data_IF_611822309825
#
_entry.id   IF_611822309825
#
_cell.length_a   1.000
_cell.length_b   1.000
_cell.length_c   1.000
_cell.angle_alpha   90.00
_cell.angle_beta   90.00
_cell.angle_gamma   90.00
#
_symmetry.space_group_name_H-M   'P 1'
#
loop_
_entity.id
_entity.type
_entity.pdbx_description
1 polymer ?
#
# COMPACT_ATOMS: atom_id res chain seq x y z
N UNK A 1 50.41 21.37 -16.67
CA UNK A 1 49.46 20.62 -15.16
C UNK A 1 47.95 20.47 -16.34
N UNK A 2 48.04 19.07 -16.04
CA UNK A 2 46.43 18.44 -16.52
C UNK A 2 45.41 18.83 -15.24
N UNK A 3 44.72 20.02 -15.66
CA UNK A 3 43.64 20.36 -15.21
C UNK A 3 43.20 19.24 -15.37
N UNK A 4 41.77 18.57 -14.46
CA UNK A 4 40.93 17.66 -13.85
C UNK A 4 39.31 18.45 -14.18
N UNK A 5 38.35 17.36 -14.72
CA UNK A 5 37.18 18.28 -14.52
C UNK A 5 36.83 18.71 -12.72
N UNK A 6 37.28 17.61 -11.79
CA UNK A 6 37.17 17.96 -10.01
C UNK A 6 37.53 19.44 -10.08
N UNK A 7 38.59 20.07 -10.59
CA UNK A 7 39.78 20.88 -10.22
C UNK A 7 38.76 22.28 -10.34
N UNK A 8 37.95 22.18 -11.94
CA UNK A 8 37.35 23.29 -12.68
C UNK A 8 35.84 23.01 -11.91
N UNK A 9 35.72 22.54 -11.44
CA UNK A 9 34.18 22.57 -10.52
C UNK A 9 34.83 22.84 -9.42
N UNK A 10 36.05 22.84 -7.74
CA UNK A 10 36.24 23.11 -6.63
C UNK A 10 36.33 24.75 -7.55
N UNK A 11 37.23 24.91 -8.46
CA UNK A 11 37.35 26.12 -8.53
C UNK A 11 35.68 26.74 -9.00
N UNK A 12 35.35 26.78 -9.96
CA UNK A 12 33.70 27.36 -9.89
C UNK A 12 33.23 27.40 -8.35
N UNK A 13 33.26 26.59 -7.72
CA UNK A 13 32.42 26.80 -6.07
C UNK A 13 33.27 27.89 -4.93
N UNK A 14 34.55 27.80 -5.24
CA UNK A 14 35.03 28.90 -4.48
C UNK A 14 35.16 30.19 -5.39
N UNK A 15 34.99 30.14 -6.54
CA UNK A 15 34.50 31.72 -7.30
C UNK A 15 33.12 31.99 -6.76
N UNK A 16 31.92 31.15 -6.58
CA UNK A 16 30.54 31.48 -6.35
C UNK A 16 30.64 31.60 -4.60
N UNK A 17 31.63 30.95 -3.81
CA UNK A 17 31.66 31.35 -2.51
C UNK A 17 32.32 32.74 -2.29
N UNK A 18 33.47 33.24 -3.20
CA UNK A 18 33.98 34.69 -3.11
C UNK A 18 33.53 35.49 -3.68
N UNK A 19 32.82 35.51 -4.80
CA UNK A 19 32.04 36.70 -5.08
C UNK A 19 30.64 36.57 -4.65
N UNK A 20 29.89 35.68 -3.88
CA UNK A 20 28.61 35.49 -3.68
C UNK A 20 27.29 35.15 -4.88
N UNK A 21 28.20 35.43 -6.13
CA UNK A 21 27.36 35.38 -7.52
C UNK A 21 27.00 33.60 -8.21
N UNK A 22 26.20 33.46 -7.89
CA UNK A 22 25.69 31.81 -8.35
C UNK A 22 25.88 31.68 -9.92
N UNK A 23 25.52 32.79 -10.58
CA UNK A 23 25.52 32.90 -11.92
C UNK A 23 26.67 33.49 -12.84
N UNK A 24 27.68 33.25 -12.80
CA UNK A 24 29.22 33.49 -13.24
C UNK A 24 28.87 33.60 -14.42
N UNK A 25 28.68 34.33 -15.59
CA UNK A 25 28.98 34.42 -17.30
C UNK A 25 30.39 33.63 -17.56
N UNK A 26 30.35 33.46 -18.88
CA UNK A 26 31.31 32.59 -19.31
C UNK A 26 32.29 33.80 -19.22
N UNK A 27 31.92 35.36 -19.49
CA UNK A 27 32.98 36.78 -19.95
C UNK A 27 33.40 37.02 -18.54
N UNK A 28 32.95 37.08 -17.67
CA UNK A 28 33.56 37.11 -16.23
C UNK A 28 33.88 35.49 -15.71
N UNK A 29 34.30 34.83 -15.85
CA UNK A 29 34.67 33.10 -16.01
C UNK A 29 35.94 33.36 -16.76
N UNK A 30 35.92 33.98 -17.92
CA UNK A 30 37.13 34.50 -18.73
C UNK A 30 38.16 35.35 -18.12
N UNK A 31 37.27 36.75 -17.73
CA UNK A 31 38.45 37.62 -16.84
C UNK A 31 38.69 36.75 -15.89
N UNK A 32 38.10 35.90 -14.81
CA UNK A 32 39.08 35.78 -13.60
C UNK A 32 39.59 34.89 -13.68
N UNK A 33 39.82 34.02 -14.46
CA UNK A 33 40.48 33.05 -14.99
C UNK A 33 42.06 33.53 -15.91
N UNK A 34 41.75 35.01 -16.17
CA UNK A 34 43.06 35.75 -17.03
C UNK A 34 43.21 35.59 -18.33
N UNK A 35 41.96 34.66 -19.23
CA UNK A 35 42.03 34.71 -20.74
C UNK A 35 41.29 35.97 -21.21
N UNK A 36 41.72 36.58 -22.29
CA UNK A 36 41.34 37.15 -22.94
C UNK A 36 39.95 36.87 -24.40
N UNK A 37 40.03 35.82 -23.97
CA UNK A 37 39.11 35.77 -24.67
C UNK A 37 37.54 34.74 -24.30
N UNK A 38 36.33 35.24 -24.76
CA UNK A 38 35.31 34.68 -24.05
C UNK A 38 35.63 33.00 -24.27
N UNK A 39 35.28 32.50 -22.93
CA UNK A 39 34.81 30.70 -23.25
C UNK A 39 33.96 30.75 -23.83
N UNK A 40 33.56 30.43 -25.43
CA UNK A 40 32.87 30.58 -26.07
C UNK A 40 31.68 29.18 -25.91
N UNK A 41 32.41 27.79 -25.68
CA UNK A 41 31.02 27.38 -25.22
C UNK A 41 31.82 26.10 -24.06
N UNK A 42 33.15 25.82 -24.27
CA UNK A 42 34.00 24.23 -24.20
C UNK A 42 35.14 25.36 -23.12
N UNK A 43 35.72 24.78 -22.02
CA UNK A 43 36.81 24.61 -21.34
C UNK A 43 38.28 24.31 -22.31
N UNK A 44 39.45 25.40 -22.81
CA UNK A 44 40.12 24.53 -23.71
C UNK A 44 40.62 23.23 -23.14
N UNK A 45 40.58 23.22 -22.37
CA UNK A 45 41.66 22.36 -21.06
C UNK A 45 40.90 20.90 -21.00
N UNK A 46 39.61 21.18 -20.89
CA UNK A 46 38.69 19.63 -20.57
C UNK A 46 37.79 19.40 -21.91
N UNK A 47 37.60 20.34 -22.28
CA UNK A 47 36.47 20.44 -23.64
C UNK A 47 34.91 21.02 -22.40
N UNK A 48 34.95 21.24 -21.35
CA UNK A 48 33.68 21.38 -20.64
C UNK A 48 32.82 22.36 -20.85
N UNK A 49 31.58 22.28 -20.40
CA UNK A 49 30.68 23.31 -20.61
C UNK A 49 30.40 24.67 -19.16
N UNK A 50 30.04 25.03 -18.96
CA UNK A 50 29.21 25.70 -17.66
C UNK A 50 28.65 25.17 -17.03
N UNK A 51 28.00 24.59 -18.06
CA UNK A 51 26.09 23.68 -17.51
C UNK A 51 27.19 22.39 -16.56
N UNK A 52 28.08 21.81 -17.40
CA UNK A 52 28.47 21.16 -16.78
C UNK A 52 29.40 21.53 -15.53
N UNK A 53 29.97 22.38 -14.91
CA UNK A 53 31.03 23.11 -14.13
C UNK A 53 29.57 23.49 -13.31
N UNK A 54 28.43 23.88 -13.55
CA UNK A 54 27.69 24.00 -12.50
C UNK A 54 26.51 22.78 -12.10
N UNK A 55 26.89 21.52 -12.59
CA UNK A 55 26.13 20.27 -12.05
C UNK A 55 26.56 20.09 -11.35
N UNK A 56 25.36 19.20 -10.01
CA UNK A 56 25.93 18.95 -9.24
C UNK A 56 26.13 19.99 -7.79
N UNK A 57 26.58 21.59 -8.10
CA UNK A 57 26.26 22.50 -7.19
C UNK A 57 24.73 23.25 -7.07
N UNK A 58 24.11 23.21 -8.44
CA UNK A 58 23.12 23.41 -8.71
C UNK A 58 21.96 22.92 -8.99
N UNK A 59 20.71 22.78 -8.85
CA UNK A 59 19.59 21.88 -9.31
C UNK A 59 19.49 22.09 -11.19
N UNK A 60 19.76 21.02 -11.35
CA UNK A 60 19.23 20.68 -13.31
C UNK A 60 17.85 20.80 -13.16
N UNK A 61 17.08 20.75 -14.17
CA UNK A 61 15.81 20.61 -14.80
C UNK A 61 15.90 18.95 -14.69
N UNK A 62 16.41 18.24 -14.98
CA UNK A 62 16.43 16.88 -14.34
C UNK A 62 16.28 16.55 -13.45
N UNK A 63 17.20 16.60 -12.11
CA UNK A 63 17.14 16.48 -10.93
C UNK A 63 15.44 17.34 -10.17
N UNK A 64 15.24 18.19 -10.69
CA UNK A 64 14.33 18.94 -10.24
C UNK A 64 12.81 17.89 -10.66
N UNK A 65 13.05 17.52 -12.08
CA UNK A 65 11.66 16.83 -12.17
C UNK A 65 11.44 15.24 -11.38
N UNK A 66 12.84 15.27 -11.30
CA UNK A 66 12.91 13.10 -10.80
C UNK A 66 12.15 13.46 -9.46
N UNK A 67 13.11 14.61 -8.65
CA UNK A 67 12.62 14.99 -7.42
C UNK A 67 11.10 15.03 -7.23
N UNK A 68 10.26 16.09 -7.89
CA UNK A 68 9.11 16.66 -7.72
C UNK A 68 8.42 15.23 -7.84
N UNK A 69 8.23 13.82 -9.02
CA UNK A 69 7.76 13.50 -9.27
C UNK A 69 7.83 12.20 -8.40
N UNK A 70 8.90 11.88 -7.39
CA UNK A 70 9.14 10.60 -6.63
C UNK A 70 8.64 11.88 -5.07
N UNK A 71 8.33 12.65 -4.63
CA UNK A 71 7.90 13.56 -3.65
C UNK A 71 6.37 13.28 -3.86
N UNK A 72 6.04 12.94 -5.19
CA UNK A 72 3.91 13.19 -5.33
C UNK A 72 3.84 11.93 -5.48
N UNK A 73 4.79 10.47 -5.84
CA UNK A 73 4.19 9.41 -6.12
C UNK A 73 4.09 9.04 -4.23
N UNK A 74 5.14 9.42 -2.86
CA UNK A 74 4.91 9.44 -2.27
C UNK A 74 4.48 9.84 -0.62
N UNK A 75 3.94 11.01 -1.86
CA UNK A 75 2.92 11.99 -0.66
C UNK A 75 1.42 11.98 -1.23
N UNK A 76 1.15 11.22 -2.01
CA UNK A 76 -0.11 11.12 -3.16
C UNK A 76 -1.02 12.54 -2.76
N UNK A 77 -0.23 13.51 -2.86
CA UNK A 77 -0.57 14.85 -2.93
C UNK A 77 -1.54 15.20 -4.19
N UNK A 78 -2.51 16.21 -4.45
CA UNK A 78 -2.05 17.21 -5.72
C UNK A 78 -0.80 17.69 -6.13
N UNK A 79 -1.04 17.92 -7.41
CA UNK A 79 0.50 18.49 -8.37
C UNK A 79 0.44 19.68 -7.69
N UNK A 80 -0.80 20.57 -7.73
CA UNK A 80 -0.44 22.01 -7.23
C UNK A 80 -0.33 22.33 -5.74
N UNK A 81 -0.85 21.22 -4.90
CA UNK A 81 -0.45 21.59 -3.45
C UNK A 81 0.98 21.34 -3.34
N UNK A 82 1.78 20.37 -4.20
CA UNK A 82 2.93 20.01 -3.94
C UNK A 82 3.58 21.39 -4.76
N UNK A 83 3.38 21.82 -5.54
CA UNK A 83 3.93 23.17 -6.16
C UNK A 83 4.19 24.29 -5.63
N UNK A 84 2.62 24.60 -4.61
CA UNK A 84 2.60 25.31 -3.53
C UNK A 84 3.22 25.67 -2.25
N UNK A 85 3.81 24.40 -1.76
CA UNK A 85 3.99 24.14 -0.86
C UNK A 85 5.34 25.34 -0.50
N UNK A 86 5.25 25.57 0.53
CA UNK A 86 5.74 27.07 1.46
C UNK A 86 6.88 26.35 2.41
N UNK A 87 7.62 25.99 2.58
CA UNK A 87 9.17 25.45 3.28
C UNK A 87 9.96 26.72 3.87
N UNK A 88 9.31 27.86 3.61
CA UNK A 88 10.02 29.27 4.19
C UNK A 88 9.69 29.55 5.64
N UNK A 89 8.21 29.36 5.86
CA UNK A 89 7.32 29.13 6.71
C UNK A 89 8.04 28.58 8.01
N UNK A 90 8.70 27.14 7.73
CA UNK A 90 8.98 26.20 8.91
C UNK A 90 7.85 25.18 9.39
N UNK A 91 6.57 25.94 9.43
CA UNK A 91 5.57 24.87 9.81
C UNK A 91 5.35 23.68 8.80
N UNK A 92 6.03 23.81 7.59
CA UNK A 92 5.65 22.79 6.39
C UNK A 92 5.90 21.35 6.74
N UNK A 93 6.78 21.21 8.16
CA UNK A 93 7.08 20.05 8.30
C UNK A 93 7.23 20.34 9.92
N UNK A 94 6.51 19.32 10.52
CA UNK A 94 6.15 19.06 12.11
C UNK A 94 6.95 17.53 12.40
N UNK A 95 7.83 17.43 13.66
CA UNK A 95 8.09 16.13 13.91
C UNK A 95 7.48 15.66 14.83
N UNK A 96 6.86 14.10 14.99
CA UNK A 96 5.33 13.54 15.49
C UNK A 96 6.08 12.87 16.25
N UNK A 97 5.66 12.52 17.92
CA UNK A 97 6.32 12.18 19.08
C UNK A 97 7.83 13.16 19.16
N UNK A 98 8.28 12.96 20.51
CA UNK A 98 9.61 13.70 20.84
C UNK A 98 10.79 14.11 19.63
N UNK A 99 12.01 14.52 20.49
CA UNK A 99 12.87 14.68 19.23
C UNK A 99 13.50 13.90 18.75
N UNK A 100 13.82 12.70 19.20
CA UNK A 100 14.20 11.51 18.99
C UNK A 100 12.93 10.35 17.80
N UNK A 101 12.11 11.19 17.93
CA UNK A 101 11.17 10.61 16.66
C UNK A 101 11.82 10.75 15.33
N UNK A 102 11.61 9.24 14.58
CA UNK A 102 11.80 9.42 13.07
C UNK A 102 10.77 9.88 12.12
N UNK A 103 9.30 9.88 12.88
CA UNK A 103 8.11 10.41 11.82
C UNK A 103 8.25 12.18 12.06
N UNK A 104 8.14 12.44 10.99
CA UNK A 104 7.73 13.73 10.43
C UNK A 104 6.24 14.20 9.54
N UNK A 105 5.48 14.63 9.91
CA UNK A 105 4.74 16.10 9.43
C UNK A 105 4.44 16.33 8.74
N UNK A 106 4.49 16.35 7.04
CA UNK A 106 4.52 17.25 6.27
C UNK A 106 3.37 17.77 5.94
N UNK A 107 3.10 18.99 5.75
CA UNK A 107 1.39 19.89 5.75
C UNK A 107 2.20 20.64 4.49
N UNK A 108 0.95 21.12 3.52
CA UNK A 108 0.92 21.73 2.52
C UNK A 108 -0.60 21.96 2.45
N UNK A 109 -1.00 23.81 1.96
CA UNK A 109 -2.37 24.25 1.56
C UNK A 109 -2.80 24.10 0.09
N UNK A 110 -3.90 23.40 0.50
CA UNK A 110 -4.64 23.16 -0.72
C UNK A 110 -5.89 24.61 -0.66
N UNK A 111 -5.42 25.40 -1.60
CA UNK A 111 -6.65 26.55 -1.93
C UNK A 111 -7.56 26.10 -2.47
N UNK A 112 -8.14 25.46 -3.39
CA UNK A 112 -9.38 25.10 -3.76
C UNK A 112 -10.28 24.58 -2.69
N UNK A 113 -9.54 23.85 -2.16
CA UNK A 113 -10.63 22.91 -0.98
C UNK A 113 -10.41 23.98 0.40
N UNK A 114 -10.01 24.99 0.15
CA UNK A 114 -8.92 25.98 1.64
C UNK A 114 -9.34 25.37 2.89
N UNK A 115 -7.84 23.98 2.63
CA UNK A 115 -7.36 23.19 4.04
C UNK A 115 -6.53 22.50 3.55
N UNK A 116 -5.66 22.25 4.84
CA UNK A 116 -4.39 21.50 5.06
C UNK A 116 -4.19 20.06 4.51
N UNK A 117 -3.45 19.75 3.49
CA UNK A 117 -2.87 18.30 3.12
C UNK A 117 -1.62 18.19 4.23
N UNK A 118 -2.15 16.82 4.84
CA UNK A 118 -0.81 16.43 5.86
C UNK A 118 -0.48 14.76 5.19
N UNK A 119 0.76 14.30 5.15
CA UNK A 119 1.37 13.51 4.62
C UNK A 119 2.37 12.94 5.99
N UNK A 120 2.22 11.91 6.94
CA UNK A 120 3.74 11.20 7.58
C UNK A 120 4.94 11.17 6.73
N UNK A 121 5.79 10.86 7.24
CA UNK A 121 7.20 10.61 6.46
C UNK A 121 8.53 10.32 7.07
N UNK A 122 8.90 9.29 6.84
CA UNK A 122 10.05 9.11 7.91
C UNK A 122 11.62 9.52 7.74
N UNK A 123 11.98 10.17 8.51
CA UNK A 123 13.23 10.85 8.13
C UNK A 123 14.77 10.12 7.58
N UNK A 124 14.62 8.90 8.41
CA UNK A 124 15.69 7.98 8.14
C UNK A 124 15.96 7.91 6.90
N UNK A 125 14.87 7.78 5.75
CA UNK A 125 15.59 7.48 4.20
C UNK A 125 15.53 8.93 3.37
N UNK A 126 16.65 8.45 2.32
CA UNK A 126 17.14 9.72 1.47
C UNK A 126 16.07 10.07 0.74
N UNK A 127 15.42 9.00 0.32
CA UNK A 127 13.67 9.32 -0.89
C UNK A 127 13.38 9.83 0.13
N UNK A 128 13.41 9.93 1.38
CA UNK A 128 11.70 10.41 1.93
C UNK A 128 11.19 12.15 1.36
N UNK A 129 9.77 12.26 1.12
CA UNK A 129 9.46 13.29 0.32
C UNK A 129 9.91 14.56 1.60
N UNK A 130 10.42 14.49 2.95
CA UNK A 130 10.95 15.39 3.77
C UNK A 130 12.48 15.68 3.56
N UNK A 131 12.91 14.11 3.29
CA UNK A 131 14.26 15.01 2.86
C UNK A 131 15.11 15.38 1.60
N UNK A 132 13.76 15.11 0.44
CA UNK A 132 13.72 15.73 -0.67
C UNK A 132 13.50 16.84 -0.53
N UNK A 133 12.59 17.39 -0.36
CA UNK A 133 12.02 18.67 -0.03
C UNK A 133 13.41 19.88 0.84
N UNK A 134 13.87 18.96 1.48
CA UNK A 134 14.94 19.66 2.78
C UNK A 134 16.14 19.61 1.45
N UNK A 135 16.77 18.71 1.17
CA UNK A 135 17.51 19.36 -0.10
C UNK A 135 17.80 19.79 -1.02
N UNK A 136 16.67 19.82 -1.65
CA UNK A 136 16.04 21.00 -3.19
C UNK A 136 15.71 22.47 -2.42
N UNK A 137 15.51 22.36 -0.58
CA UNK A 137 15.61 23.69 -0.46
C UNK A 137 16.91 24.50 0.16
N UNK A 138 17.83 23.58 0.49
CA UNK A 138 19.32 23.96 0.87
C UNK A 138 19.89 23.75 -0.70
N UNK A 139 19.91 23.33 -1.59
CA UNK A 139 20.86 23.54 -2.88
C UNK A 139 20.03 24.04 -3.63
N UNK A 140 19.05 24.94 -3.34
CA UNK A 140 18.41 26.27 -4.26
C UNK A 140 18.72 27.56 -3.04
N UNK A 141 19.44 27.08 -2.01
CA UNK A 141 19.95 28.56 -0.97
C UNK A 141 20.29 29.71 -2.01
N UNK A 142 21.91 29.33 -2.77
CA UNK A 142 22.60 30.00 -3.06
C UNK A 142 21.74 31.01 -4.28
N UNK A 143 20.76 30.39 -4.90
CA UNK A 143 20.00 30.51 -6.53
C UNK A 143 19.25 31.75 -5.50
N UNK A 144 18.43 31.52 -4.46
CA UNK A 144 17.44 32.80 -3.75
C UNK A 144 18.08 34.17 -3.63
N UNK A 145 19.93 33.73 -2.20
CA UNK A 145 20.47 35.04 -2.41
C UNK A 145 20.99 35.43 -3.54
N UNK A 146 21.41 34.78 -4.48
CA UNK A 146 21.67 35.68 -5.70
C UNK A 146 20.75 36.55 -6.54
N UNK A 147 19.21 35.98 -6.40
CA UNK A 147 18.06 36.79 -7.07
C UNK A 147 17.89 38.06 -5.49
N UNK A 148 18.30 37.78 -4.60
CA UNK A 148 18.07 38.86 -3.48
C UNK A 148 18.93 40.08 -3.79
N UNK A 149 20.34 39.80 -4.17
CA UNK A 149 21.75 40.58 -4.25
C UNK A 149 21.24 41.34 -5.41
N UNK A 150 20.38 40.33 -6.59
CA UNK A 150 20.28 41.34 -7.65
C UNK A 150 21.47 41.06 -9.09
N UNK A 151 22.19 39.36 -8.78
CA UNK A 151 23.07 38.76 -9.04
C UNK A 151 22.31 37.94 -10.67
N UNK A 152 20.92 37.51 -10.29
CA UNK A 152 20.32 36.34 -10.82
C UNK A 152 18.66 36.92 -11.39
N UNK A 153 18.61 36.98 -12.72
CA UNK A 153 17.20 36.87 -12.92
C UNK A 153 16.44 36.27 -12.57
N UNK A 154 15.41 36.26 -12.46
CA UNK A 154 13.82 35.69 -11.95
C UNK A 154 12.91 36.52 -12.63
N UNK A 155 11.71 35.49 -13.36
CA UNK A 155 10.22 36.04 -13.90
C UNK A 155 9.62 36.48 -12.50
N UNK A 156 9.97 35.58 -11.59
CA UNK A 156 8.80 35.40 -10.22
C UNK A 156 9.47 35.44 -9.10
N UNK A 157 10.31 36.63 -8.90
CA UNK A 157 11.56 36.49 -7.54
C UNK A 157 10.24 36.07 -6.10
N UNK A 158 9.29 36.43 -6.39
CA UNK A 158 8.46 35.39 -5.16
C UNK A 158 8.30 34.16 -4.75
N UNK A 159 8.24 33.46 -5.73
CA UNK A 159 8.46 31.50 -5.59
C UNK A 159 9.46 31.51 -5.51
N UNK A 160 10.61 32.27 -5.35
CA UNK A 160 11.89 31.55 -4.77
C UNK A 160 12.07 31.56 -3.22
N UNK A 161 11.61 32.39 -2.83
CA UNK A 161 11.05 32.94 -1.38
C UNK A 161 10.53 31.64 -0.59
N UNK A 162 9.32 31.44 -1.65
CA UNK A 162 8.85 29.68 -0.38
C UNK A 162 9.00 28.83 -1.25
N UNK A 163 9.37 28.21 -2.35
CA UNK A 163 9.36 27.08 -3.09
C UNK A 163 10.81 26.39 -3.28
N UNK A 164 10.65 25.09 -3.21
CA UNK A 164 12.15 24.35 -3.27
C UNK A 164 12.26 24.21 -4.88
N UNK A 165 11.23 24.50 -5.82
CA UNK A 165 10.88 23.88 -7.25
C UNK A 165 11.59 25.13 -8.04
N UNK A 166 12.98 24.88 -7.80
CA UNK A 166 14.28 26.24 -8.68
C UNK A 166 14.93 25.94 -9.46
N UNK A 167 15.22 26.56 -10.48
CA UNK A 167 16.56 25.73 -10.83
C UNK A 167 16.92 26.96 -11.77
N UNK A 168 18.70 26.33 -12.35
CA UNK A 168 19.23 27.64 -12.89
C UNK A 168 19.44 27.27 -14.27
N UNK A 169 19.17 28.27 -15.20
CA UNK A 169 19.35 27.65 -16.27
C UNK A 169 19.49 29.37 -17.44
N UNK A 170 20.89 29.03 -17.84
CA UNK A 170 21.36 30.51 -18.50
C UNK A 170 21.34 31.90 -17.66
N UNK A 171 22.05 31.56 -16.41
CA UNK A 171 22.09 32.60 -15.26
C UNK A 171 20.57 33.35 -15.29
N UNK A 172 19.27 32.62 -15.75
CA UNK A 172 17.76 33.17 -14.99
C UNK A 172 17.64 31.57 -14.15
N UNK A 173 17.06 32.13 -13.35
CA UNK A 173 16.48 31.35 -11.93
C UNK A 173 14.84 31.20 -12.27
N UNK A 174 14.22 29.68 -13.20
CA UNK A 174 13.19 29.32 -13.29
C UNK A 174 12.85 28.63 -12.34
N UNK A 175 11.78 28.71 -12.09
CA UNK A 175 10.90 28.15 -11.34
C UNK A 175 9.63 27.73 -11.79
N UNK A 176 8.99 26.32 -11.35
CA UNK A 176 8.38 25.29 -11.64
C UNK A 176 7.00 25.87 -11.49
N UNK A 177 6.30 26.57 -12.37
CA UNK A 177 4.83 26.81 -12.03
C UNK A 177 3.57 25.81 -12.18
N UNK A 178 4.00 25.03 -13.45
CA UNK A 178 3.31 23.69 -13.60
C UNK A 178 3.95 22.18 -13.45
N UNK A 179 3.14 21.22 -13.81
CA UNK A 179 3.66 20.05 -14.10
C UNK A 179 4.70 19.33 -15.13
N UNK A 180 5.73 18.90 -14.66
CA UNK A 180 6.84 18.48 -15.78
C UNK A 180 6.00 17.48 -16.26
N UNK A 181 6.23 17.34 -17.64
CA UNK A 181 5.82 15.92 -18.29
C UNK A 181 6.54 14.47 -18.05
N UNK A 182 5.15 13.56 -17.36
CA UNK A 182 6.13 12.30 -16.56
C UNK A 182 6.27 11.76 -17.53
N UNK A 183 6.07 11.41 -18.92
CA UNK A 183 6.45 10.58 -20.00
C UNK A 183 8.16 10.66 -19.91
N UNK A 184 8.96 11.58 -19.92
CA UNK A 184 10.40 11.47 -19.47
C UNK A 184 10.98 10.57 -18.35
N UNK A 185 10.32 10.76 -17.26
CA UNK A 185 10.68 10.21 -16.18
C UNK A 185 9.88 9.15 -16.15
N UNK A 186 8.83 8.00 -17.02
CA UNK A 186 8.88 7.15 -17.12
C UNK A 186 9.85 6.26 -17.88
N UNK A 187 9.91 6.77 -18.76
CA UNK A 187 11.01 6.23 -19.93
C UNK A 187 12.32 6.29 -19.37
N UNK A 188 12.72 7.00 -18.93
CA UNK A 188 14.02 6.84 -18.20
C UNK A 188 14.01 5.38 -17.06
N UNK A 189 12.91 5.36 -16.25
CA UNK A 189 12.60 4.56 -15.25
C UNK A 189 12.48 2.78 -15.82
N UNK A 190 12.01 3.21 -17.12
CA UNK A 190 11.73 1.74 -17.75
C UNK A 190 13.44 1.37 -18.35
N UNK A 191 13.92 2.42 -18.89
CA UNK A 191 15.27 1.84 -19.11
C UNK A 191 16.04 1.01 -17.93
N UNK A 192 15.75 2.00 -17.25
CA UNK A 192 16.93 1.42 -15.29
C UNK A 192 16.04 -0.06 -15.58
N UNK A 193 14.70 0.19 -15.27
CA UNK A 193 14.47 -1.20 -14.96
C UNK A 193 15.13 -2.83 -15.78
N UNK A 194 14.52 -2.09 -17.13
CA UNK A 194 15.17 -3.03 -18.14
C UNK A 194 16.67 -3.58 -18.11
N UNK A 195 17.55 -3.12 -17.28
CA UNK A 195 18.63 -3.12 -17.50
C UNK A 195 18.81 -4.54 -16.22
N UNK A 196 17.80 -4.38 -15.42
CA UNK A 196 17.79 -5.90 -14.31
C UNK A 196 18.01 -6.95 -14.81
N UNK A 197 18.52 -8.07 -13.84
CA UNK A 197 18.50 -9.69 -14.11
C UNK A 197 16.86 -9.68 -14.21
N UNK A 198 15.93 -9.54 -13.59
CA UNK A 198 14.79 -9.95 -13.89
C UNK A 198 14.03 -8.10 -14.22
N UNK A 199 13.82 -8.04 -15.12
CA UNK A 199 13.22 -6.86 -15.55
C UNK A 199 11.49 -6.82 -14.86
N UNK A 200 10.84 -5.76 -14.27
CA UNK A 200 9.54 -5.99 -14.48
C UNK A 200 8.96 -5.53 -15.67
N UNK A 201 7.67 -5.93 -15.74
CA UNK A 201 7.38 -5.06 -17.14
C UNK A 201 7.37 -3.52 -17.04
N UNK A 202 7.40 -3.03 -18.20
CA UNK A 202 7.30 -1.56 -18.29
C UNK A 202 6.10 -0.90 -18.09
N UNK A 203 6.88 0.24 -17.46
CA UNK A 203 5.21 1.16 -16.87
C UNK A 203 4.67 2.03 -18.38
N UNK A 204 3.65 2.35 -18.94
CA UNK A 204 2.75 2.42 -19.48
C UNK A 204 3.23 4.22 -19.58
N UNK A 205 3.68 4.70 -20.97
CA UNK A 205 4.01 6.08 -20.63
C UNK A 205 2.60 7.02 -20.83
N UNK A 206 1.21 6.54 -21.03
CA UNK A 206 0.00 7.08 -21.00
C UNK A 206 -0.22 7.24 -19.29
N UNK A 207 0.54 6.96 -18.27
CA UNK A 207 0.63 7.97 -16.53
C UNK A 207 0.10 9.22 -17.07
N UNK A 208 -0.83 9.45 -16.46
CA UNK A 208 -0.48 10.75 -15.82
C UNK A 208 0.28 11.27 -14.87
N UNK A 209 0.74 12.92 -14.29
CA UNK A 209 0.81 12.76 -12.92
C UNK A 209 0.21 13.04 -11.87
N UNK A 210 -1.77 13.22 -12.48
CA UNK A 210 -2.58 13.00 -11.72
C UNK A 210 -2.73 11.69 -11.21
N UNK A 211 -2.57 10.59 -12.08
CA UNK A 211 -2.81 9.12 -11.80
C UNK A 211 -1.88 8.57 -10.44
N UNK A 212 -1.12 9.32 -10.14
CA UNK A 212 -0.25 9.12 -8.63
C UNK A 212 -0.51 9.20 -7.53
N UNK A 213 -2.06 10.39 -7.80
CA UNK A 213 -2.46 9.97 -6.55
C UNK A 213 -3.14 9.21 -6.52
N UNK A 214 -4.12 8.61 -7.62
CA UNK A 214 -5.23 7.84 -7.11
C UNK A 214 -4.33 6.49 -7.06
N UNK A 215 -2.94 6.15 -7.66
CA UNK A 215 -2.40 4.91 -7.41
C UNK A 215 -2.16 4.78 -5.98
N UNK A 216 -1.90 6.05 -4.83
CA UNK A 216 -1.08 6.41 -3.95
C UNK A 216 -2.17 5.58 -3.17
N UNK A 217 -3.60 6.20 -3.16
CA UNK A 217 -4.58 5.96 -2.68
C UNK A 217 -5.02 4.51 -2.78
N UNK A 218 -4.97 3.96 -4.03
CA UNK A 218 -5.18 2.41 -4.03
C UNK A 218 -4.57 2.13 -3.61
N UNK A 219 -3.39 1.51 -3.35
CA UNK A 219 -2.10 1.37 -2.85
C UNK A 219 -2.38 1.08 -1.28
N UNK A 220 -2.81 2.10 -0.58
CA UNK A 220 -3.08 2.66 0.73
C UNK A 220 -3.91 1.29 1.08
N UNK A 221 -5.08 1.72 0.28
CA UNK A 221 -6.33 0.80 0.51
C UNK A 221 -6.04 -0.81 0.56
N UNK A 222 -5.26 -1.35 -0.49
CA UNK A 222 -5.02 -2.71 -0.72
C UNK A 222 -3.89 -3.15 0.58
N UNK A 223 -3.17 -2.34 1.12
CA UNK A 223 -2.05 -2.60 1.57
C UNK A 223 -2.49 -2.53 3.31
N UNK A 224 -3.95 -1.96 3.90
CA UNK A 224 -4.59 -1.71 4.77
C UNK A 224 -5.64 -2.99 4.82
N UNK A 225 -5.40 -3.99 4.08
CA UNK A 225 -6.40 -5.04 3.91
C UNK A 225 -8.12 -4.50 3.62
N UNK A 226 -8.15 -3.49 2.90
CA UNK A 226 -9.45 -2.53 2.17
C UNK A 226 -9.92 -2.39 2.93
N UNK A 227 -8.91 -1.21 4.34
CA UNK A 227 -9.48 -0.31 5.15
C UNK A 227 -9.85 0.99 4.30
N UNK A 228 -11.69 1.41 4.52
CA UNK A 228 -11.81 2.55 3.86
C UNK A 228 -11.35 3.68 4.64
N UNK A 229 -11.48 3.40 5.88
CA UNK A 229 -10.56 4.50 7.03
C UNK A 229 -9.21 5.12 6.22
N UNK A 230 -8.65 4.52 6.30
CA UNK A 230 -7.08 4.19 6.11
C UNK A 230 -7.30 4.89 4.25
N UNK A 231 -7.89 4.79 3.29
CA UNK A 231 -8.32 4.99 2.47
C UNK A 231 -8.43 6.90 2.46
N UNK A 232 -9.17 7.13 3.51
CA UNK A 232 -9.46 8.43 3.69
C UNK A 232 -8.92 9.26 4.03
N UNK A 233 -7.80 8.51 4.86
CA UNK A 233 -6.52 9.57 5.24
C UNK A 233 -5.84 9.71 4.37
N UNK A 234 -5.06 8.45 3.40
CA UNK A 234 -4.44 8.55 2.21
C UNK A 234 -4.93 9.77 1.29
N UNK A 235 -6.02 9.62 0.84
CA UNK A 235 -6.65 10.85 -0.02
C UNK A 235 -7.20 12.15 0.81
N UNK A 236 -6.62 12.13 1.82
CA UNK A 236 -7.16 13.44 2.92
C UNK A 236 -8.16 14.14 2.22
N UNK A 237 -9.35 13.04 2.26
CA UNK A 237 -11.16 13.28 2.13
C UNK A 237 -11.44 13.64 2.99
N UNK A 238 -12.25 14.51 3.30
CA UNK A 238 -13.19 15.62 4.34
C UNK A 238 -14.05 14.39 5.18
N UNK A 239 -14.85 13.52 3.79
CA UNK A 239 -16.30 12.70 3.91
C UNK A 239 -15.54 11.52 3.68
N UNK A 240 -16.05 10.52 4.46
CA UNK A 240 -15.77 9.02 4.13
C UNK A 240 -16.80 9.00 2.87
N UNK A 241 -17.76 9.29 2.53
CA UNK A 241 -18.59 8.93 1.12
C UNK A 241 -18.41 9.58 0.17
N UNK A 242 -17.26 10.46 -0.07
CA UNK A 242 -16.38 11.02 -1.00
C UNK A 242 -15.47 10.03 -1.42
N UNK A 243 -14.72 9.39 -0.75
CA UNK A 243 -13.52 7.95 -0.41
C UNK A 243 -14.40 7.06 -1.13
N UNK A 244 -15.86 6.40 -0.49
CA UNK A 244 -16.44 5.35 -1.01
C UNK A 244 -16.93 5.58 -2.68
N UNK A 245 -17.30 6.98 -2.87
CA UNK A 245 -17.47 7.19 -4.10
C UNK A 245 -16.12 6.78 -5.47
N UNK A 246 -15.30 7.72 -4.85
CA UNK A 246 -14.17 6.96 -5.05
C UNK A 246 -13.18 5.47 -5.30
N UNK A 247 -13.59 5.24 -4.37
CA UNK A 247 -12.98 3.59 -4.49
C UNK A 247 -14.13 2.42 -5.50
N UNK A 248 -15.74 3.11 -5.34
CA UNK A 248 -16.49 2.64 -6.06
C UNK A 248 -16.36 2.83 -7.67
N UNK A 249 -15.79 3.98 -7.94
CA UNK A 249 -15.36 4.13 -9.23
C UNK A 249 -14.52 3.16 -9.89
N UNK A 250 -13.69 2.64 -9.03
CA UNK A 250 -12.12 2.07 -9.07
C UNK A 250 -11.80 0.81 -9.13
N UNK A 251 -11.53 0.68 -7.61
CA UNK A 251 -11.21 -0.41 -6.68
C UNK A 251 -12.27 -1.60 -7.02
N UNK A 252 -13.91 -1.53 -7.09
CA UNK A 252 -14.78 -1.98 -7.34
C UNK A 252 -14.42 -2.60 -8.67
N UNK A 253 -14.12 -2.10 -9.42
CA UNK A 253 -13.93 -2.80 -11.08
C UNK A 253 -12.88 -3.64 -11.26
N UNK A 254 -11.65 -3.21 -10.78
CA UNK A 254 -10.30 -3.82 -10.80
C UNK A 254 -10.50 -5.07 -9.95
N UNK A 255 -11.06 -5.09 -8.65
CA UNK A 255 -10.80 -6.21 -7.59
C UNK A 255 -12.10 -7.04 -8.18
N UNK A 256 -13.20 -6.50 -8.10
CA UNK A 256 -14.79 -7.47 -8.76
C UNK A 256 -14.53 -7.92 -10.03
N UNK A 257 -13.77 -7.51 -11.08
CA UNK A 257 -13.94 -7.67 -12.06
C UNK A 257 -12.58 -8.58 -12.43
N UNK A 258 -11.58 -8.91 -11.52
CA UNK A 258 -11.03 -10.59 -11.16
C UNK A 258 -11.31 -11.37 -10.48
N UNK A 259 -12.10 -10.73 -9.27
CA UNK A 259 -12.69 -12.09 -8.27
C UNK A 259 -14.03 -12.66 -9.18
N UNK A 260 -14.39 -11.68 -10.38
CA UNK A 260 -15.77 -12.13 -10.79
C UNK A 260 -15.29 -13.22 -12.04
N UNK A 261 -14.02 -12.98 -12.49
CA UNK A 261 -13.56 -13.20 -13.56
C UNK A 261 -12.99 -14.95 -13.14
N UNK A 262 -12.62 -14.49 -11.84
CA UNK A 262 -11.87 -16.25 -11.36
C UNK A 262 -12.85 -16.91 -11.19
N UNK A 263 -14.55 -16.49 -10.19
CA UNK A 263 -15.58 -17.27 -10.16
C UNK A 263 -15.76 -17.50 -11.79
N UNK A 264 -16.28 -17.01 -12.80
CA UNK A 264 -16.53 -17.59 -13.70
C UNK A 264 -15.86 -18.48 -14.61
N UNK A 265 -14.61 -18.44 -14.49
CA UNK A 265 -13.63 -19.20 -14.60
C UNK A 265 -13.66 -20.47 -14.31
N UNK A 266 -13.99 -20.84 -12.80
CA UNK A 266 -14.16 -21.91 -12.45
C UNK A 266 -15.09 -22.52 -12.25
N UNK A 267 -16.46 -21.81 -12.69
CA UNK A 267 -17.81 -22.41 -12.50
C UNK A 267 -18.03 -22.96 -13.58
N UNK A 268 -17.34 -22.05 -15.15
CA UNK A 268 -17.28 -22.57 -16.69
C UNK A 268 -16.55 -23.82 -16.38
N UNK A 269 -15.65 -24.10 -15.89
CA UNK A 269 -14.63 -25.46 -15.65
C UNK A 269 -15.35 -26.47 -15.04
N UNK A 270 -16.03 -26.18 -14.17
CA UNK A 270 -16.74 -27.28 -13.04
C UNK A 270 -18.25 -27.45 -14.49
N UNK A 271 -18.58 -26.53 -15.07
CA UNK A 271 -19.44 -26.91 -16.01
C UNK A 271 -19.24 -28.13 -16.79
N UNK A 272 -18.17 -27.27 -17.94
CA UNK A 272 -17.68 -27.58 -19.29
C UNK A 272 -17.08 -29.50 -18.71
N UNK A 273 -16.06 -29.42 -17.39
CA UNK A 273 -15.54 -30.83 -17.11
C UNK A 273 -16.54 -31.95 -16.34
N UNK A 274 -17.69 -31.52 -15.69
CA UNK A 274 -18.34 -31.92 -14.38
C UNK A 274 -19.75 -32.32 -14.56
N UNK A 275 -20.08 -31.28 -15.66
CA UNK A 275 -21.72 -30.86 -15.45
C UNK A 275 -22.57 -31.24 -14.09
N UNK A 276 -21.29 -30.10 -13.27
CA UNK A 276 -22.39 -30.25 -12.22
C UNK A 276 -21.00 -28.80 -11.14
N UNK A 277 -22.13 -28.11 -10.33
CA UNK A 277 -22.27 -27.08 -9.92
C UNK A 277 -22.33 -26.93 -8.47
N UNK A 278 -21.19 -27.61 -7.59
CA UNK A 278 -21.39 -27.14 -6.30
C UNK A 278 -21.00 -26.21 -5.50
N UNK A 279 -22.08 -25.23 -4.79
CA UNK A 279 -21.77 -23.57 -4.60
C UNK A 279 -20.38 -24.33 -3.82
N UNK A 280 -19.99 -24.99 -2.81
CA UNK A 280 -19.24 -24.95 -1.80
C UNK A 280 -17.84 -25.04 -2.51
N UNK A 281 -17.64 -25.93 -3.61
CA UNK A 281 -16.27 -25.91 -4.31
C UNK A 281 -15.89 -25.24 -4.79
N UNK A 282 -17.25 -24.33 -5.52
CA UNK A 282 -16.71 -23.04 -6.13
C UNK A 282 -16.31 -22.09 -4.96
N UNK A 283 -16.80 -21.97 -4.14
CA UNK A 283 -15.76 -20.91 -2.91
C UNK A 283 -15.16 -21.49 -2.99
N UNK A 284 -14.25 -22.74 -2.78
CA UNK A 284 -13.10 -22.99 -1.96
C UNK A 284 -12.00 -22.89 -3.42
N UNK A 285 -12.78 -22.95 -4.57
CA UNK A 285 -11.95 -22.67 -5.86
C UNK A 285 -11.61 -21.13 -5.64
N UNK A 286 -12.62 -20.57 -5.49
CA UNK A 286 -12.11 -19.06 -5.53
C UNK A 286 -11.24 -18.27 -4.74
N UNK A 287 -11.26 -19.24 -3.21
CA UNK A 287 -10.25 -18.32 -1.78
C UNK A 287 -9.09 -18.93 -2.08
N UNK A 288 -8.73 -20.64 -2.26
CA UNK A 288 -7.47 -20.94 -2.67
C UNK A 288 -6.88 -21.34 -3.50
N UNK A 289 -7.57 -21.44 -5.24
CA UNK A 289 -7.45 -21.67 -6.28
C UNK A 289 -7.45 -23.30 -6.43
N UNK A 290 -7.02 -24.14 -5.90
CA UNK A 290 -6.63 -25.89 -6.43
C UNK A 290 -7.52 -26.65 -5.25
N UNK A 291 -8.27 -27.62 -6.38
CA UNK A 291 -9.01 -28.55 -4.97
C UNK A 291 -8.41 -29.84 -5.58
N UNK A 292 -7.99 -31.14 -4.92
CA UNK A 292 -7.28 -31.92 -5.91
C UNK A 292 -8.04 -32.94 -5.79
N UNK A 293 -8.20 -33.93 -6.92
CA UNK A 293 -9.31 -34.80 -7.40
C UNK A 293 -8.93 -35.84 -6.24
N UNK A 294 -8.41 -36.52 -5.55
CA UNK A 294 -8.03 -36.84 -4.48
C UNK A 294 -9.08 -36.73 -3.07
N UNK A 295 -9.13 -35.05 -2.66
CA UNK A 295 -9.90 -34.58 -1.79
C UNK A 295 -11.41 -34.68 -2.23
N UNK A 296 -11.31 -34.21 -3.35
CA UNK A 296 -12.99 -34.30 -3.49
C UNK A 296 -13.86 -35.60 -3.70
N UNK A 297 -12.50 -37.06 -4.17
CA UNK A 297 -13.13 -38.30 -4.01
C UNK A 297 -13.19 -38.89 -2.60
N UNK A 298 -12.40 -37.88 -2.06
CA UNK A 298 -12.41 -38.29 -0.51
C UNK A 298 -13.58 -37.53 -0.01
N UNK A 299 -13.73 -36.48 -0.23
CA UNK A 299 -14.96 -35.93 0.08
C UNK A 299 -16.68 -36.36 0.01
N UNK A 300 -16.76 -36.80 -1.24
CA UNK A 300 -17.75 -38.10 -1.66
C UNK A 300 -17.69 -39.16 -1.03
N UNK A 301 -16.88 -39.69 -0.90
CA UNK A 301 -16.78 -40.94 0.16
C UNK A 301 -17.12 -40.61 1.87
N UNK A 302 -17.65 -39.33 1.91
CA UNK A 302 -17.35 -39.17 3.32
C UNK A 302 -16.09 -39.10 4.61
N UNK A 303 -15.20 -39.25 3.28
CA UNK A 303 -13.66 -40.05 4.33
C UNK A 303 -13.34 -37.96 4.48
N UNK A 304 -12.20 -37.60 5.00
CA UNK A 304 -11.94 -36.66 5.83
C UNK A 304 -13.35 -35.71 6.23
N UNK A 305 -14.67 -35.74 6.43
CA UNK A 305 -15.52 -35.13 7.18
C UNK A 305 -15.08 -34.60 9.01
N UNK A 306 -15.16 -33.74 9.31
CA UNK A 306 -14.78 -33.34 10.47
C UNK A 306 -16.00 -33.77 10.92
N UNK A 307 -15.79 -33.47 13.00
CA UNK A 307 -17.20 -33.95 13.19
C UNK A 307 -18.37 -32.91 13.02
N UNK A 308 -17.97 -31.81 13.29
CA UNK A 308 -19.02 -31.03 12.69
C UNK A 308 -20.21 -31.44 10.96
N UNK A 309 -19.70 -32.55 10.47
CA UNK A 309 -19.78 -32.62 8.65
C UNK A 309 -19.26 -31.88 7.68
N UNK A 310 -18.21 -31.46 8.00
CA UNK A 310 -17.56 -30.30 6.82
C UNK A 310 -16.25 -30.73 6.57
N UNK A 311 -16.10 -30.77 5.29
CA UNK A 311 -14.91 -31.18 4.80
C UNK A 311 -13.65 -30.27 5.28
N UNK A 312 -12.36 -31.07 5.64
CA UNK A 312 -11.32 -30.22 5.49
C UNK A 312 -10.73 -29.93 4.63
N UNK A 313 -9.79 -28.87 4.45
CA UNK A 313 -8.69 -28.64 3.54
C UNK A 313 -7.88 -28.99 3.73
N UNK A 314 -7.25 -29.35 5.12
CA UNK A 314 -6.41 -29.82 5.51
C UNK A 314 -5.80 -29.56 7.09
N UNK A 315 -6.66 -31.43 7.07
CA UNK A 315 -6.79 -31.71 8.45
C UNK A 315 -6.02 -32.07 9.12
N UNK A 316 -4.50 -32.60 8.44
CA UNK A 316 -3.46 -32.70 9.49
C UNK A 316 -2.16 -31.59 9.63
N UNK A 317 -2.73 -30.40 9.57
CA UNK A 317 -2.11 -29.33 9.70
C UNK A 317 -3.15 -27.78 9.92
N UNK A 318 -4.02 -28.03 11.14
CA UNK A 318 -4.64 -27.14 11.66
C UNK A 318 -4.30 -25.95 11.94
N UNK A 319 -4.44 -24.17 12.00
CA UNK A 319 -3.98 -23.16 12.65
C UNK A 319 -3.90 -23.40 13.73
N UNK A 320 -2.79 -22.82 14.79
CA UNK A 320 -2.55 -22.89 16.18
C UNK A 320 -3.92 -22.23 17.01
N UNK A 321 -4.40 -21.62 16.46
CA UNK A 321 -5.59 -20.87 17.10
C UNK A 321 -6.60 -21.83 17.55
N UNK A 322 -6.89 -22.76 16.68
CA UNK A 322 -8.01 -23.75 16.41
C UNK A 322 -6.86 -25.21 17.39
N UNK A 323 -6.10 -25.89 17.04
CA UNK A 323 -5.55 -26.97 17.90
C UNK A 323 -3.94 -26.61 17.88
N UNK A 324 -3.93 -25.77 19.37
CA UNK A 324 -2.49 -25.40 19.78
C UNK A 324 -1.95 -26.41 20.26
N UNK A 325 -2.29 -27.57 20.47
CA UNK A 325 -1.58 -28.62 21.03
C UNK A 325 -1.17 -29.39 19.73
N UNK A 326 -1.81 -29.52 18.41
CA UNK A 326 -1.20 -30.24 17.34
C UNK A 326 0.40 -30.83 17.26
N UNK A 327 0.33 -32.30 17.28
CA UNK A 327 1.40 -33.20 16.75
C UNK A 327 1.66 -33.80 15.65
N UNK A 328 2.74 -32.56 15.02
CA UNK A 328 2.80 -32.70 13.27
C UNK A 328 2.45 -33.89 12.64
N UNK A 329 1.47 -34.34 12.26
CA UNK A 329 1.37 -35.35 10.81
C UNK A 329 -0.39 -35.76 11.76
N UNK A 330 -0.80 -35.53 12.77
CA UNK A 330 -1.91 -36.19 13.34
C UNK A 330 -3.00 -35.51 12.50
N UNK A 331 -4.18 -36.31 12.83
CA UNK A 331 -5.22 -35.27 12.46
C UNK A 331 -5.84 -34.32 13.91
N UNK A 332 -6.25 -33.28 12.95
CA UNK A 332 -7.16 -31.83 14.26
C UNK A 332 -8.00 -32.59 15.20
N UNK A 333 -7.59 -32.32 16.05
CA UNK A 333 -7.93 -33.11 17.57
C UNK A 333 -9.61 -32.06 17.77
N UNK A 334 -9.57 -30.81 17.75
CA UNK A 334 -10.58 -29.69 17.53
C UNK A 334 -11.40 -29.59 16.54
N UNK A 335 -12.11 -30.73 15.72
CA UNK A 335 -12.82 -30.31 14.73
C UNK A 335 -14.30 -29.65 14.99
N UNK A 336 -14.66 -29.87 16.27
CA UNK A 336 -15.82 -29.36 17.05
C UNK A 336 -15.68 -27.51 16.49
N UNK A 337 -14.70 -27.13 16.31
CA UNK A 337 -14.07 -25.86 15.86
C UNK A 337 -14.46 -25.82 13.94
N UNK A 338 -14.65 -26.25 13.46
CA UNK A 338 -14.49 -26.06 12.10
C UNK A 338 -15.21 -25.12 11.64
N UNK A 339 -16.52 -24.51 12.40
CA UNK A 339 -16.83 -23.46 11.57
C UNK A 339 -16.22 -21.97 12.17
N UNK A 340 -15.31 -22.06 13.00
CA UNK A 340 -14.03 -20.50 13.24
C UNK A 340 -12.39 -21.32 12.41
N UNK A 341 -12.56 -22.21 11.80
CA UNK A 341 -11.34 -22.49 11.20
C UNK A 341 -11.63 -22.44 9.31
N UNK A 342 -10.22 -21.19 8.99
CA UNK A 342 -10.56 -20.98 7.74
C UNK A 342 -10.43 -22.22 6.59
N UNK A 343 -10.04 -23.66 7.26
CA UNK A 343 -9.81 -24.97 6.70
C UNK A 343 -11.45 -25.54 6.11
N UNK A 344 -12.01 -25.25 7.46
CA UNK A 344 -13.49 -25.82 7.05
C UNK A 344 -14.41 -25.37 5.97
N UNK A 345 -15.40 -26.52 5.44
CA UNK A 345 -16.04 -26.55 4.05
C UNK A 345 -17.36 -27.03 4.58
N UNK A 346 -18.54 -26.60 4.65
CA UNK A 346 -19.69 -26.76 4.77
C UNK A 346 -20.35 -27.07 3.70
N UNK A 347 -20.79 -28.26 3.58
CA UNK A 347 -21.43 -28.60 2.42
C UNK A 347 -23.07 -28.54 3.28
N UNK A 348 -24.19 -29.27 2.12
CA UNK A 348 -25.75 -29.60 2.34
C UNK A 348 -25.83 -30.17 2.85
N UNK A 349 -25.38 -31.22 3.11
CA UNK A 349 -25.69 -32.52 4.65
C UNK A 349 -24.79 -32.24 5.63
N UNK A 350 -23.98 -31.46 5.81
CA UNK A 350 -23.40 -30.72 7.19
C UNK A 350 -24.29 -30.56 8.24
N UNK A 351 -25.99 -29.65 7.64
CA UNK A 351 -27.00 -29.24 8.34
C UNK A 351 -27.18 -29.69 9.63
N UNK A 352 -27.07 -31.54 9.44
CA UNK A 352 -27.92 -32.04 10.58
C UNK A 352 -26.49 -32.43 11.62
N UNK A 353 -25.12 -32.01 11.55
CA UNK A 353 -23.90 -32.13 12.45
C UNK A 353 -23.91 -31.11 13.14
N UNK A 354 -24.08 -29.63 12.22
CA UNK A 354 -24.04 -28.64 12.90
C UNK A 354 -25.28 -28.57 13.84
N UNK A 355 -26.26 -29.10 13.72
CA UNK A 355 -27.48 -28.32 14.68
C UNK A 355 -27.16 -29.69 15.18
N UNK A 356 -26.60 -30.64 15.66
CA UNK A 356 -26.24 -31.35 16.27
C UNK A 356 -25.35 -30.78 17.09
N UNK A 357 -24.16 -30.05 16.95
CA UNK A 357 -23.25 -29.56 18.39
C UNK A 357 -23.91 -28.44 18.35
N UNK A 358 -24.85 -27.32 17.88
CA UNK A 358 -26.10 -26.33 18.57
C UNK A 358 -26.66 -26.66 20.14
N UNK A 359 -26.80 -27.94 19.73
CA UNK A 359 -28.21 -28.55 20.50
C UNK A 359 -27.12 -28.91 21.63
N UNK A 360 -25.90 -29.83 21.58
CA UNK A 360 -24.90 -29.92 22.70
C UNK A 360 -24.70 -28.74 23.22
N UNK A 361 -24.24 -27.49 22.71
CA UNK A 361 -23.87 -26.52 23.57
C UNK A 361 -24.73 -25.67 24.05
N UNK A 362 -26.22 -25.92 23.62
CA UNK A 362 -27.47 -25.47 24.09
C UNK A 362 -27.67 -26.26 25.43
N UNK A 363 -27.38 -27.57 25.38
CA UNK A 363 -27.52 -28.34 26.97
C UNK A 363 -26.39 -28.47 27.53
N UNK A 364 -25.27 -28.17 27.65
CA UNK A 364 -23.91 -27.70 28.31
C UNK A 364 -24.48 -26.28 28.55
N UNK A 365 -25.19 -25.33 28.44
CA UNK A 365 -25.67 -23.67 28.77
C UNK A 365 -27.06 -24.10 29.89
N UNK A 366 -27.40 -25.18 29.54
CA UNK A 366 -28.60 -25.70 30.65
C UNK A 366 -28.26 -25.89 31.98
N UNK A 367 -27.05 -27.01 31.78
CA UNK A 367 -26.34 -27.84 33.16
C UNK A 367 -25.53 -26.91 33.69
N UNK A 368 -24.47 -25.59 33.40
CA UNK A 368 -23.51 -25.18 33.92
C UNK A 368 -24.35 -23.71 34.36
N UNK A 369 -23.51 -23.50 35.83
CA UNK A 369 -23.86 -22.06 36.57
C UNK A 369 -23.94 -20.86 35.43
N UNK A 370 -24.62 -20.05 35.65
CA UNK A 370 -24.60 -18.72 34.72
C UNK A 370 -23.14 -18.22 34.83
N UNK A 371 -22.63 -17.91 35.92
CA UNK A 371 -21.21 -17.46 36.46
C UNK A 371 -20.29 -18.19 35.32
N UNK A 372 -20.39 -19.46 35.43
CA UNK A 372 -19.83 -20.36 34.11
C UNK A 372 -19.74 -20.14 32.75
N UNK A 373 -21.05 -20.28 32.57
CA UNK A 373 -21.01 -19.89 31.18
C UNK A 373 -20.71 -18.25 30.92
N UNK A 374 -20.87 -17.24 31.30
CA UNK A 374 -20.16 -16.15 31.19
C UNK A 374 -18.97 -15.94 31.09
N UNK A 375 -18.22 -16.93 31.76
CA UNK A 375 -17.01 -17.09 31.99
C UNK A 375 -16.15 -17.83 30.19
N UNK A 376 -17.21 -18.68 30.37
CA UNK A 376 -16.81 -19.59 28.83
C UNK A 376 -16.97 -19.10 27.29
N UNK A 377 -15.96 -17.92 27.10
CA UNK A 377 -16.29 -17.27 26.57
C UNK A 377 -15.24 -17.96 24.87
N UNK A 378 -14.93 -19.20 25.05
CA UNK A 378 -14.76 -20.27 24.05
C UNK A 378 -16.27 -20.72 23.06
N UNK A 379 -16.80 -21.54 24.22
CA UNK A 379 -18.05 -21.86 24.04
C UNK A 379 -19.10 -20.72 23.31
N UNK A 380 -19.30 -19.65 24.10
CA UNK A 380 -19.74 -18.12 23.25
C UNK A 380 -19.37 -18.64 22.12
N UNK A 381 -18.25 -17.90 21.55
CA UNK A 381 -17.75 -17.74 20.26
C UNK A 381 -18.29 -19.01 19.06
N UNK A 382 -18.28 -19.97 19.86
CA UNK A 382 -18.56 -21.37 19.27
C UNK A 382 -19.99 -21.17 18.66
N UNK A 383 -20.88 -21.26 19.61
CA UNK A 383 -22.35 -20.83 19.48
C UNK A 383 -22.41 -19.51 18.36
N UNK A 384 -22.00 -18.55 18.57
CA UNK A 384 -22.17 -17.62 17.61
C UNK A 384 -21.95 -18.38 15.92
N UNK A 385 -20.61 -18.52 15.97
CA UNK A 385 -20.37 -18.70 14.15
C UNK A 385 -21.30 -20.14 14.06
N UNK A 386 -22.09 -20.94 14.56
CA UNK A 386 -22.76 -21.75 14.59
C UNK A 386 -23.85 -21.85 13.96
N UNK A 387 -24.86 -20.08 14.72
CA UNK A 387 -25.64 -20.25 14.48
C UNK A 387 -25.23 -19.66 12.76
N UNK A 388 -24.56 -18.56 12.69
CA UNK A 388 -24.51 -17.79 11.72
C UNK A 388 -24.09 -18.60 10.64
N UNK A 389 -23.45 -19.73 10.60
CA UNK A 389 -23.19 -21.15 10.14
C UNK A 389 -24.32 -21.48 9.21
N UNK A 390 -25.27 -21.73 10.37
CA UNK A 390 -26.91 -22.07 10.06
C UNK A 390 -27.44 -21.59 9.57
N UNK A 391 -27.68 -19.95 9.18
CA UNK A 391 -28.16 -19.05 8.83
C UNK A 391 -28.02 -19.40 7.23
N UNK A 392 -27.32 -19.59 6.84
CA UNK A 392 -26.96 -20.22 5.02
C UNK A 392 -28.19 -21.76 4.88
N UNK A 393 -29.04 -22.28 5.54
CA UNK A 393 -29.85 -23.66 5.46
C UNK A 393 -31.19 -23.26 5.27
N UNK A 394 -32.26 -24.09 5.44
CA UNK A 394 -33.58 -23.48 5.41
C UNK A 394 -33.81 -23.88 7.06
N UNK A 395 -33.93 -22.10 7.65
CA UNK A 395 -34.62 -22.66 9.02
C UNK A 395 -35.49 -23.75 9.95
N UNK A 396 -36.25 -23.92 8.61
CA UNK A 396 -37.38 -25.27 9.31
C UNK A 396 -35.94 -26.31 9.43
N UNK A 397 -35.69 -26.64 8.29
CA UNK A 397 -34.64 -28.23 9.05
C UNK A 397 -33.75 -27.68 9.84
N UNK A 398 -33.10 -26.86 9.83
CA UNK A 398 -32.18 -26.39 11.17
C UNK A 398 -33.00 -26.71 12.37
N UNK A 399 -34.04 -25.95 12.68
CA UNK A 399 -35.21 -26.20 13.85
C UNK A 399 -35.08 -27.66 14.18
N UNK A 400 -36.15 -28.81 13.00
CA UNK A 400 -36.49 -29.88 13.49
C UNK A 400 -35.36 -30.57 13.70
N UNK A 401 -34.03 -30.59 12.88
CA UNK A 401 -32.49 -31.29 13.61
C UNK A 401 -32.13 -30.75 14.49
N UNK A 402 -32.29 -29.75 15.14
CA UNK A 402 -31.99 -29.00 16.73
C UNK A 402 -32.69 -29.76 17.53
N UNK A 403 -34.00 -29.62 17.71
CA UNK A 403 -34.78 -30.16 18.23
C UNK A 403 -34.59 -31.82 18.46
N UNK A 404 -34.41 -32.81 17.19
CA UNK A 404 -34.45 -33.90 17.09
C UNK A 404 -32.71 -34.73 17.94
N UNK A 405 -32.14 -33.38 18.26
CA UNK A 405 -31.05 -33.39 18.53
C UNK A 405 -30.75 -33.50 20.43
N UNK A 406 -31.30 -32.46 20.46
CA UNK A 406 -32.19 -32.05 21.59
C UNK A 406 -32.87 -33.06 22.75
N UNK A 407 -33.55 -33.58 21.90
CA UNK A 407 -34.54 -34.81 22.31
C UNK A 407 -33.14 -35.84 22.52
N UNK A 408 -32.58 -36.45 21.97
CA UNK A 408 -31.65 -37.33 21.74
C UNK A 408 -30.56 -37.45 22.83
N UNK A 409 -30.30 -36.03 23.24
CA UNK A 409 -29.11 -35.60 24.60
C UNK A 409 -30.18 -35.81 26.07
N UNK A 410 -31.34 -35.64 25.71
CA UNK A 410 -31.81 -35.25 26.79
C UNK A 410 -32.36 -36.91 27.15
N UNK A 411 -32.65 -37.76 26.44
CA UNK A 411 -33.30 -39.04 25.89
C UNK A 411 -31.61 -39.84 26.96
N UNK A 412 -30.91 -39.42 26.65
CA UNK A 412 -29.78 -40.15 27.44
C UNK A 412 -28.92 -41.01 26.04
N UNK A 413 -29.42 -40.63 24.77
CA UNK A 413 -29.15 -41.34 23.62
C UNK A 413 -27.62 -40.87 22.80
N UNK A 414 -27.74 -39.32 23.08
CA UNK A 414 -26.28 -38.88 22.75
C UNK A 414 -25.85 -38.27 24.11
N UNK A 415 -24.10 -38.34 23.60
CA UNK A 415 -23.20 -37.71 24.64
C UNK A 415 -22.73 -36.29 24.39
N UNK A 416 -22.97 -35.27 24.72
CA UNK A 416 -22.33 -33.80 24.42
C UNK A 416 -21.04 -34.06 24.50
N UNK A 417 -19.97 -32.85 23.79
CA UNK A 417 -18.97 -32.94 24.34
C UNK A 417 -18.67 -31.73 24.72
N UNK A 418 -18.16 -31.89 25.76
CA UNK A 418 -17.98 -31.10 26.98
C UNK A 418 -16.60 -30.11 26.79
N UNK A 419 -15.52 -30.27 26.69
CA UNK A 419 -13.94 -29.62 26.90
C UNK A 419 -13.00 -29.77 25.95
N UNK A 420 -12.86 -31.33 25.40
CA UNK A 420 -11.61 -31.10 24.55
C UNK A 420 -11.74 -32.63 23.89
N UNK A 421 -11.93 -32.53 22.87
CA UNK A 421 -12.03 -33.73 21.05
C UNK A 421 -10.87 -34.81 21.60
N UNK A 422 -10.97 -35.99 22.24
CA UNK A 422 -11.24 -36.88 21.75
C UNK A 422 -12.09 -37.73 21.19
N UNK A 423 -11.88 -37.74 19.78
CA UNK A 423 -12.56 -38.43 18.55
C UNK A 423 -11.85 -39.58 18.43
N UNK A 424 -11.73 -40.83 18.88
CA UNK A 424 -11.01 -42.56 18.41
C UNK A 424 -11.76 -42.77 17.31
#
# INVERSE_FOLDING_TARGET
MNVTRADLHTTYRHLVERTCNPGISNRELSVILGSCHPITQRFPLTKSSISELRAGLFLSKKELRDAFHLALIQLGWNIQTLLDIDLASGEWAMRIGGEQSNVVRISGFKYRGKALQRSLCLTTKDHSPFNILRALWLKAAPLRKGIADGHLQCEYPNIPKRSPWVFLLNNQVICLQREFPIAGFIREMNHENSARHDPPPPISEKIRASDFRHIFIGHAYAQSGFNAVIAKLAANHKNIRTTQIYLRKRSYRAHSENSVRTLLGHLWSEIENRKAVDPAILYALCQKGVITEEQRARWAQNKDRTYLGMGCLSPRNPPQAIDPTHKGNDYCHNQHLCTLCEHGMVFKDSVNFLARRLAEIQSIKEIISFTAWTEAKRLQREEAALKYTLEQFDPREVEERTVYWLNEINGGNHASLYLDGRHG
#
